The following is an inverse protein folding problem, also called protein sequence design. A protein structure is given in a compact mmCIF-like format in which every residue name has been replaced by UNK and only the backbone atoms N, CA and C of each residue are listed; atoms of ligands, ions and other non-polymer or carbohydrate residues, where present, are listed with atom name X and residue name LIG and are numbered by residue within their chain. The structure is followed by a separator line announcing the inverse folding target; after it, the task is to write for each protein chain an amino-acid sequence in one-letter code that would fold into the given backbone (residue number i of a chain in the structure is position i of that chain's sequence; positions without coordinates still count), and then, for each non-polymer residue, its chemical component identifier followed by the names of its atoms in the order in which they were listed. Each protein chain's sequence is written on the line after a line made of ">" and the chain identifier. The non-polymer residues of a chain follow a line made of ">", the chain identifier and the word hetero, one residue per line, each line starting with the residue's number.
data_IF_531023121927
#
_entry.id   IF_531023121927
#
_cell.length_a   1.000
_cell.length_b   1.000
_cell.length_c   1.000
_cell.angle_alpha   90.00
_cell.angle_beta   90.00
_cell.angle_gamma   90.00
#
_symmetry.space_group_name_H-M   'P 1'
#
loop_
_entity.id
_entity.type
_entity.pdbx_description
1 polymer ?
#
# COMPACT_ATOMS: atom_id res chain seq x y z
N UNK A 1 16.41 -7.54 0.77
CA UNK A 1 15.47 -6.75 1.78
C UNK A 1 13.85 -6.04 1.07
N UNK A 2 13.24 -5.65 1.12
CA UNK A 2 11.85 -5.34 0.81
C UNK A 2 11.89 -3.57 0.52
N UNK A 3 12.29 -3.31 -0.38
CA UNK A 3 12.50 -2.12 -0.52
C UNK A 3 11.25 -1.25 -0.78
N UNK A 4 10.01 -2.09 -0.93
CA UNK A 4 9.07 -0.98 -1.47
C UNK A 4 7.51 -1.90 -1.69
N UNK A 5 6.82 -2.06 -0.88
CA UNK A 5 5.22 -2.43 -0.86
C UNK A 5 4.24 -1.49 -1.48
N UNK A 6 3.03 -2.02 -2.78
CA UNK A 6 2.23 -1.70 -2.69
C UNK A 6 0.82 -2.12 -2.67
N UNK A 7 0.10 -1.45 -1.52
CA UNK A 7 -1.21 -2.26 -1.37
C UNK A 7 -2.47 -1.34 -2.16
N UNK A 8 -3.50 -2.05 -2.50
CA UNK A 8 -4.66 -1.49 -3.23
C UNK A 8 -5.86 -2.53 -2.19
N UNK A 9 -6.87 -1.70 -2.10
CA UNK A 9 -8.11 -2.14 -1.85
C UNK A 9 -9.20 -0.90 -2.05
N UNK A 10 -10.75 -1.53 -1.40
CA UNK A 10 -12.23 -0.49 -2.32
C UNK A 10 -12.13 -0.60 -0.67
N UNK A 11 -12.32 1.03 -0.70
CA UNK A 11 -13.01 1.24 0.36
C UNK A 11 -14.63 1.45 0.40
N UNK A 12 -15.11 0.72 1.89
CA UNK A 12 -16.18 0.03 1.76
C UNK A 12 -16.93 1.57 2.01
N UNK A 13 -18.40 1.83 1.27
CA UNK A 13 -18.79 3.26 1.07
C UNK A 13 -19.17 3.25 2.76
N UNK A 14 -19.11 2.47 3.49
CA UNK A 14 -20.26 2.82 4.42
C UNK A 14 -19.08 2.99 5.82
N UNK A 15 -17.99 2.81 4.99
CA UNK A 15 -16.68 2.87 6.06
C UNK A 15 -15.44 4.30 5.39
N UNK A 16 -16.35 4.73 4.76
CA UNK A 16 -15.44 5.85 4.04
C UNK A 16 -15.49 7.01 5.47
N UNK A 17 -16.24 7.60 5.72
CA UNK A 17 -16.65 8.64 6.48
C UNK A 17 -15.72 7.92 7.84
N UNK A 18 -15.81 7.34 8.40
CA UNK A 18 -14.77 6.10 9.63
C UNK A 18 -13.35 6.51 9.47
N UNK A 19 -13.32 6.29 8.00
CA UNK A 19 -11.75 6.61 7.65
C UNK A 19 -11.04 7.60 7.65
N UNK A 20 -12.00 8.49 7.16
CA UNK A 20 -11.37 9.83 6.88
C UNK A 20 -11.32 10.27 8.72
N UNK A 21 -12.29 10.01 9.47
CA UNK A 21 -12.73 10.53 10.81
C UNK A 21 -11.11 10.03 11.43
N UNK A 22 -11.00 9.22 11.19
CA UNK A 22 -9.73 8.11 12.42
C UNK A 22 -8.24 8.98 11.54
N UNK A 23 -8.38 9.22 10.46
CA UNK A 23 -6.96 9.74 10.18
C UNK A 23 -7.20 11.59 10.39
N UNK A 24 -8.40 11.86 10.82
CA UNK A 24 -8.35 13.71 11.03
C UNK A 24 -7.93 13.43 12.52
N UNK A 25 -8.19 12.20 13.25
CA UNK A 25 -8.27 12.42 15.01
C UNK A 25 -6.50 11.62 14.73
N UNK A 26 -5.94 10.87 14.28
CA UNK A 26 -4.71 10.49 14.10
C UNK A 26 -3.02 11.70 13.99
N UNK A 27 -2.86 12.21 15.29
CA UNK A 27 -1.59 13.50 14.82
C UNK A 27 -0.53 13.07 13.80
N UNK A 28 -0.03 11.78 13.68
CA UNK A 28 0.93 11.25 13.07
C UNK A 28 0.60 10.94 11.40
N UNK A 29 -1.24 11.59 11.16
CA UNK A 29 -1.45 11.85 9.97
C UNK A 29 -1.41 13.03 8.99
N UNK A 30 -0.99 13.32 8.13
CA UNK A 30 -1.32 14.54 7.30
C UNK A 30 -1.86 14.43 6.08
N UNK A 31 -3.03 15.43 6.18
CA UNK A 31 -3.28 15.38 4.62
C UNK A 31 -2.33 16.39 4.00
N UNK A 32 -2.12 15.76 2.86
CA UNK A 32 -1.21 16.56 1.37
C UNK A 32 -1.75 16.83 0.34
N UNK A 33 -2.93 17.37 0.53
CA UNK A 33 -4.16 17.77 -1.01
C UNK A 33 -4.42 16.63 -1.37
N UNK A 34 -5.22 17.13 -2.98
CA UNK A 34 -5.89 15.99 -3.56
C UNK A 34 -5.56 16.53 -5.03
N UNK A 35 -5.72 16.11 -6.40
CA UNK A 35 -6.03 16.10 -7.59
C UNK A 35 -7.11 16.85 -8.03
N UNK A 36 -8.34 16.34 -7.24
CA UNK A 36 -9.40 16.65 -7.22
C UNK A 36 -10.42 16.81 -5.89
N UNK A 37 -11.31 17.03 -6.06
CA UNK A 37 -12.34 17.49 -4.77
C UNK A 37 -12.73 16.52 -4.01
N UNK A 38 -12.54 15.16 -4.72
CA UNK A 38 -12.81 13.95 -3.78
C UNK A 38 -11.62 12.88 -4.07
N UNK A 39 -10.99 13.00 -4.14
CA UNK A 39 -9.05 12.49 -4.21
C UNK A 39 -8.36 12.92 -2.91
N UNK A 40 -7.90 12.13 -1.88
CA UNK A 40 -7.26 12.54 -1.00
C UNK A 40 -6.09 12.07 -1.24
N UNK A 41 -4.76 12.77 -0.66
CA UNK A 41 -3.38 12.18 -0.42
C UNK A 41 -3.07 12.15 1.08
N UNK A 42 -2.64 11.17 1.65
CA UNK A 42 -2.37 11.51 3.09
C UNK A 42 -1.02 10.67 3.68
N UNK A 43 0.01 11.41 4.36
CA UNK A 43 1.24 10.67 4.39
C UNK A 43 0.80 10.08 6.11
N UNK A 44 1.31 9.32 6.38
CA UNK A 44 1.01 7.98 7.56
C UNK A 44 1.77 7.92 8.20
N UNK A 45 2.29 8.48 9.09
CA UNK A 45 3.37 8.00 9.90
C UNK A 45 4.87 8.54 9.60
N UNK A 46 4.87 9.31 8.33
CA UNK A 46 6.32 10.07 7.61
C UNK A 46 6.52 8.93 6.94
N UNK A 47 6.18 7.68 7.05
CA UNK A 47 6.85 6.96 5.87
C UNK A 47 5.72 6.46 5.20
N UNK A 48 4.84 6.39 5.13
CA UNK A 48 3.46 5.62 4.28
C UNK A 48 2.75 6.85 3.78
N UNK A 49 2.87 6.28 2.33
CA UNK A 49 1.61 7.33 1.29
C UNK A 49 0.24 6.72 0.97
N UNK A 50 -0.68 7.01 1.12
CA UNK A 50 -1.85 7.07 1.15
C UNK A 50 -2.68 7.91 0.14
N UNK A 51 -2.90 7.04 -0.65
CA UNK A 51 -4.16 7.85 -2.01
C UNK A 51 -5.39 6.92 -2.02
N UNK A 52 -6.55 7.52 -1.91
CA UNK A 52 -7.62 7.16 -2.37
C UNK A 52 -8.50 7.92 -2.57
N UNK A 53 -9.89 7.76 -2.76
CA UNK A 53 -10.99 9.04 -3.28
C UNK A 53 -12.28 8.51 -3.12
N UNK A 54 -13.44 9.06 -3.15
CA UNK A 54 -15.07 9.23 -2.61
C UNK A 54 -15.25 8.39 -3.42
N UNK A 55 -15.35 8.35 -4.60
CA UNK A 55 -15.95 8.01 -5.53
C UNK A 55 -16.22 6.78 -6.43
N UNK A 56 -15.63 5.76 -5.02
CA UNK A 56 -15.65 3.83 -5.25
C UNK A 56 -15.01 3.76 -6.36
N UNK A 57 -14.59 2.50 -6.47
CA UNK A 57 -13.90 1.56 -7.41
C UNK A 57 -14.30 1.85 -8.41
N UNK A 58 -13.73 1.87 -9.87
CA UNK A 58 -13.73 1.83 -11.11
C UNK A 58 -13.74 0.55 -11.23
N UNK A 59 -14.41 0.61 -12.59
CA UNK A 59 -14.15 -1.21 -13.31
C UNK A 59 -12.83 -1.63 -13.45
N UNK A 60 -11.64 -0.62 -13.56
CA UNK A 60 -10.14 -1.43 -13.67
C UNK A 60 -9.90 -0.73 -12.78
N UNK A 61 -10.32 0.03 -11.75
CA UNK A 61 -9.30 0.54 -10.50
C UNK A 61 -10.10 0.54 -9.57
N UNK A 62 -9.04 0.16 -8.11
CA UNK A 62 -9.52 0.10 -6.78
C UNK A 62 -9.08 1.70 -6.61
N UNK A 63 -10.09 1.77 -5.75
CA UNK A 63 -10.01 3.63 -4.81
C UNK A 63 -9.18 4.08 -3.57
N UNK A 64 -8.52 2.75 -3.48
CA UNK A 64 -7.39 2.83 -2.52
C UNK A 64 -6.25 2.09 -2.76
N UNK A 65 -4.96 3.23 -2.23
CA UNK A 65 -3.57 2.61 -2.53
C UNK A 65 -2.88 3.07 -1.11
N UNK A 66 -2.14 1.97 -0.63
CA UNK A 66 -0.95 2.37 0.07
C UNK A 66 0.16 1.90 -0.16
N UNK A 67 1.57 2.48 -0.13
CA UNK A 67 2.77 2.72 -0.38
C UNK A 67 3.80 3.28 0.51
N UNK A 68 4.57 1.88 0.98
CA UNK A 68 5.87 2.08 2.13
C UNK A 68 7.26 0.89 1.60
N UNK A 69 7.96 1.48 2.32
CA UNK A 69 8.87 0.54 3.04
C UNK A 69 8.86 -0.19 3.75
N UNK A 70 8.97 -1.67 3.64
CA UNK A 70 8.73 -2.08 5.22
C UNK A 70 9.89 -2.45 6.13
N UNK A 71 10.79 -1.76 5.81
CA UNK A 71 12.09 -1.63 6.39
C UNK A 71 11.96 -0.52 7.51
N UNK A 72 11.30 0.95 6.76
CA UNK A 72 10.97 2.13 7.23
C UNK A 72 9.91 2.31 7.99
N UNK A 73 8.98 1.62 8.03
CA UNK A 73 7.77 1.76 9.03
C UNK A 73 7.54 1.39 10.06
N UNK A 74 7.44 2.00 11.33
CA UNK A 74 7.37 1.75 12.86
C UNK A 74 6.09 0.87 12.80
N UNK A 75 6.66 -0.42 13.90
CA UNK A 75 5.50 -1.44 14.32
C UNK A 75 4.10 -0.91 14.72
N UNK A 76 4.22 0.50 15.19
CA UNK A 76 2.86 1.30 15.64
C UNK A 76 1.85 1.93 13.97
N UNK A 77 2.73 1.58 12.90
CA UNK A 77 1.87 1.48 11.94
C UNK A 77 0.87 0.19 11.00
N UNK A 78 2.08 -0.70 11.20
CA UNK A 78 1.49 -2.09 10.80
C UNK A 78 -0.17 -2.49 12.38
N UNK A 79 0.02 -1.96 13.35
CA UNK A 79 -0.68 -1.82 14.12
C UNK A 79 -2.59 -1.18 13.71
N UNK A 80 -1.58 0.05 13.15
CA UNK A 80 -2.65 0.95 12.86
C UNK A 80 -3.10 0.24 11.45
N UNK A 81 -2.63 0.07 10.96
CA UNK A 81 -2.84 -0.63 9.61
C UNK A 81 -4.16 -1.43 9.86
N UNK A 82 -3.57 -2.52 10.56
CA UNK A 82 -4.63 -3.79 10.90
C UNK A 82 -6.09 -3.70 12.17
N UNK A 83 -5.96 -2.32 12.43
CA UNK A 83 -6.92 -2.14 13.48
C UNK A 83 -7.48 -1.25 12.69
N UNK A 84 -7.55 -0.05 12.13
CA UNK A 84 -8.02 1.03 11.63
C UNK A 84 -8.15 0.94 9.94
N UNK A 85 -7.23 0.58 9.26
CA UNK A 85 -7.09 0.92 8.01
C UNK A 85 -7.76 -0.52 7.21
N UNK A 86 -7.39 -1.69 7.80
CA UNK A 86 -7.87 -2.90 6.80
C UNK A 86 -9.56 -3.07 7.25
N UNK A 87 -9.71 -2.75 7.99
CA UNK A 87 -11.61 -2.97 8.43
C UNK A 87 -12.57 -1.88 7.66
N UNK A 88 -12.04 -0.92 7.34
CA UNK A 88 -12.55 -0.09 6.32
C UNK A 88 -12.74 -0.15 4.66
N UNK A 89 -11.69 -1.36 4.29
CA UNK A 89 -11.03 -2.10 2.97
C UNK A 89 -11.73 -3.24 2.33
N UNK A 90 -12.26 -3.61 1.07
CA UNK A 90 -12.74 -4.96 0.62
C UNK A 90 -11.67 -5.09 -0.69
N UNK A 91 -11.53 -6.43 -0.84
CA UNK A 91 -10.38 -6.30 -2.20
C UNK A 91 -9.66 -6.17 -2.27
N UNK A 92 -8.57 -6.13 -0.92
CA UNK A 92 -7.21 -5.70 -0.82
C UNK A 92 -6.43 -6.89 -1.64
N UNK A 93 -5.06 -6.19 -2.18
CA UNK A 93 -4.72 -7.30 -2.35
C UNK A 93 -2.84 -6.02 -2.60
N UNK A 94 -2.08 -6.66 -3.14
CA UNK A 94 -0.52 -6.51 -3.08
C UNK A 94 -0.50 -6.00 -4.74
N UNK A 95 0.40 -4.81 -5.53
CA UNK A 95 0.09 -4.54 -6.50
C UNK A 95 1.57 -4.40 -7.01
N UNK A 96 2.47 -4.21 -5.83
CA UNK A 96 3.87 -3.53 -6.07
C UNK A 96 4.83 -4.22 -5.10
N UNK A 97 5.73 -5.08 -5.35
CA UNK A 97 6.53 -5.72 -4.35
C UNK A 97 8.03 -5.67 -4.90
N UNK A 98 8.68 -4.51 -4.48
CA UNK A 98 10.16 -4.35 -5.00
C UNK A 98 11.22 -4.72 -4.06
N UNK A 99 11.99 -6.00 -4.03
CA UNK A 99 13.32 -6.59 -3.55
C UNK A 99 14.30 -5.80 -3.81
N UNK A 100 15.33 -5.66 -3.46
CA UNK A 100 16.29 -5.39 -2.85
C UNK A 100 17.38 -6.68 -2.73
N UNK A 101 18.62 -7.09 -3.28
CA UNK A 101 18.94 -8.50 -3.41
C UNK A 101 20.02 -8.32 -2.92
N UNK A 102 21.09 -8.59 -1.89
CA UNK A 102 22.53 -8.21 -2.26
C UNK A 102 23.00 -9.16 -2.93
N UNK A 103 24.18 -8.51 -3.62
CA UNK A 103 25.33 -9.28 -4.73
C UNK A 103 25.76 -10.39 -4.65
N UNK A 104 26.32 -10.77 -2.87
CA UNK A 104 26.53 -11.82 -2.33
C UNK A 104 25.51 -13.15 -2.25
N UNK A 105 24.16 -12.88 -2.40
CA UNK A 105 23.43 -13.74 -2.80
C UNK A 105 23.18 -14.54 -3.65
N UNK A 106 22.57 -15.80 -3.65
CA UNK A 106 22.24 -16.23 -4.95
C UNK A 106 20.26 -16.21 -4.90
N UNK A 107 20.42 -15.66 -6.17
CA UNK A 107 19.04 -15.33 -6.49
C UNK A 107 17.94 -16.24 -7.12
N UNK A 108 18.58 -17.37 -6.71
CA UNK A 108 18.19 -19.02 -6.89
C UNK A 108 17.07 -19.51 -5.76
N UNK A 109 18.05 -18.86 -4.58
CA UNK A 109 16.84 -19.10 -3.79
C UNK A 109 15.85 -18.13 -3.13
N UNK A 110 15.90 -17.70 -3.67
CA UNK A 110 14.69 -16.08 -3.23
C UNK A 110 13.39 -17.14 -4.11
N UNK A 111 12.22 -16.87 -3.32
CA UNK A 111 10.67 -17.38 -3.65
C UNK A 111 10.09 -16.38 -3.20
N UNK A 112 9.18 -15.63 -4.05
CA UNK A 112 8.17 -14.67 -3.88
C UNK A 112 7.02 -16.07 -4.29
N UNK A 113 6.22 -15.67 -2.71
CA UNK A 113 4.48 -16.37 -2.74
C UNK A 113 3.45 -15.03 -3.00
N UNK A 114 3.18 -15.07 -4.53
CA UNK A 114 2.24 -13.87 -4.57
C UNK A 114 0.92 -14.53 -4.26
N UNK A 115 0.10 -14.03 -3.36
CA UNK A 115 -1.30 -14.03 -3.30
C UNK A 115 -2.41 -13.81 -3.96
N UNK A 116 -2.06 -12.53 -4.54
CA UNK A 116 -2.96 -11.34 -5.34
C UNK A 116 -3.26 -11.75 -6.60
N UNK A 117 -4.37 -12.70 -6.69
CA UNK A 117 -4.30 -12.60 -8.11
C UNK A 117 -5.06 -12.04 -9.40
N UNK A 118 -5.12 -10.80 -8.98
CA UNK A 118 -5.61 -9.89 -9.89
C UNK A 118 -4.71 -8.61 -10.22
N UNK A 119 -3.64 -8.49 -8.82
CA UNK A 119 -2.15 -7.54 -9.11
C UNK A 119 -1.32 -8.06 -9.98
N UNK A 120 -0.17 -7.38 -10.44
CA UNK A 120 0.90 -7.96 -11.06
C UNK A 120 2.58 -7.55 -10.09
N UNK A 121 3.07 -8.72 -9.67
CA UNK A 121 4.24 -8.43 -9.02
C UNK A 121 5.37 -8.65 -10.03
N UNK A 122 6.13 -7.52 -9.68
CA UNK A 122 7.54 -7.42 -10.39
C UNK A 122 8.53 -7.37 -9.55
N UNK A 123 9.54 -8.45 -9.87
CA UNK A 123 10.49 -9.33 -8.79
C UNK A 123 12.03 -8.38 -9.58
N UNK A 124 12.75 -7.76 -8.61
CA UNK A 124 13.58 -6.81 -9.01
C UNK A 124 14.75 -7.35 -8.36
N UNK A 125 16.16 -7.88 -8.96
CA UNK A 125 17.29 -7.56 -8.00
C UNK A 125 18.29 -6.40 -8.40
N UNK A 126 19.33 -6.42 -7.80
CA UNK A 126 20.20 -5.37 -7.82
C UNK A 126 20.78 -5.38 -9.21
N UNK A 127 20.55 -3.97 -9.59
CA UNK A 127 20.93 -3.82 -11.39
C UNK A 127 20.47 -4.84 -11.96
N UNK A 128 19.14 -5.33 -11.49
CA UNK A 128 18.70 -6.32 -12.43
C UNK A 128 17.47 -6.41 -12.50
N UNK A 129 16.74 -6.65 -13.89
CA UNK A 129 15.12 -6.99 -13.77
C UNK A 129 14.98 -8.43 -13.70
N UNK A 130 14.58 -8.67 -12.92
CA UNK A 130 13.69 -10.00 -13.27
C UNK A 130 12.25 -10.30 -13.95
N UNK A 131 11.90 -11.50 -14.36
CA UNK A 131 10.39 -11.47 -14.71
C UNK A 131 9.32 -11.38 -14.39
N UNK A 132 7.91 -10.78 -14.07
CA UNK A 132 7.08 -10.38 -13.92
C UNK A 132 6.60 -11.29 -13.84
N UNK A 133 6.01 -12.10 -12.31
CA UNK A 133 5.06 -12.93 -11.97
C UNK A 133 3.61 -12.74 -11.97
#
# INVERSE_FOLDING_TARGET
>A
SWDKLSILGNLDPNRTQSLITAFCNEPNVIFQGAHSSRGFHVNIMESVDCRFNMDGPSKNARNFKLEFNPNDVAPEFMAYLHSVIYPCLTDTGVSRIDLAIDTTEDLGTYYIDTVNPTGTVEYRGRGKQLETL
#
